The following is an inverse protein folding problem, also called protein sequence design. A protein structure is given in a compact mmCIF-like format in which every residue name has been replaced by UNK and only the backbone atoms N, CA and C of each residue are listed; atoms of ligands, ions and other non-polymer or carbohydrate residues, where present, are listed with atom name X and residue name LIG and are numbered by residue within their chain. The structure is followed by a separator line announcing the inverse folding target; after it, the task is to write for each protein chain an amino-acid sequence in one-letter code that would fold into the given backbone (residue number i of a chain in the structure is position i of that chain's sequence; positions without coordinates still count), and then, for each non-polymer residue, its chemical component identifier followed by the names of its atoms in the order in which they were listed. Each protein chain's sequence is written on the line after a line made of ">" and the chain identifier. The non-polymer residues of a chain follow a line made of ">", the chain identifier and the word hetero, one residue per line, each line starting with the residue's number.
data_IF_290378499878
#
_entry.id   IF_290378499878
#
_cell.length_a   1.000
_cell.length_b   1.000
_cell.length_c   1.000
_cell.angle_alpha   90.00
_cell.angle_beta   90.00
_cell.angle_gamma   90.00
#
_symmetry.space_group_name_H-M   'P 1'
#
loop_
_entity.id
_entity.type
_entity.pdbx_description
1 polymer ?
#
# COMPACT_ATOMS: atom_id res chain seq x y z
N UNK A 1 9.49 22.72 57.07
CA UNK A 1 9.54 22.83 55.67
C UNK A 1 9.96 21.45 54.80
N UNK A 2 8.77 20.91 54.45
CA UNK A 2 9.29 20.18 53.35
C UNK A 2 8.90 20.33 51.96
N UNK A 3 10.54 20.01 51.55
CA UNK A 3 10.71 20.67 49.80
C UNK A 3 10.63 19.49 49.37
N UNK A 4 8.80 19.37 48.10
CA UNK A 4 8.72 18.87 47.44
C UNK A 4 9.17 18.78 46.26
N UNK A 5 9.97 17.32 46.04
CA UNK A 5 10.81 17.54 44.62
C UNK A 5 9.63 16.93 43.89
N UNK A 6 9.44 17.84 42.78
CA UNK A 6 8.76 17.10 41.56
C UNK A 6 9.68 16.81 40.61
N UNK A 7 9.83 15.97 40.66
CA UNK A 7 10.09 14.24 39.22
C UNK A 7 9.60 14.85 37.82
N UNK A 8 9.92 15.65 37.32
CA UNK A 8 9.49 15.61 36.05
C UNK A 8 9.74 14.27 35.16
N UNK A 9 9.18 13.42 35.15
CA UNK A 9 9.30 11.92 34.02
C UNK A 9 9.49 12.59 32.90
N UNK A 10 10.75 12.32 32.14
CA UNK A 10 10.58 12.77 30.64
C UNK A 10 9.18 12.16 29.76
N UNK A 11 8.44 12.82 28.88
CA UNK A 11 7.55 12.03 27.90
C UNK A 11 8.73 11.62 27.21
N UNK A 12 8.06 10.57 26.57
CA UNK A 12 9.52 9.86 25.84
C UNK A 12 8.17 10.66 24.60
N UNK A 13 8.78 11.01 23.88
CA UNK A 13 8.12 11.10 22.59
C UNK A 13 7.94 9.93 21.47
N UNK A 14 6.40 9.77 21.42
CA UNK A 14 6.04 8.59 20.70
C UNK A 14 6.41 8.53 19.11
N UNK A 15 7.09 7.85 18.74
CA UNK A 15 7.37 7.85 17.34
C UNK A 15 5.87 7.91 16.81
N UNK A 16 5.76 8.71 15.71
CA UNK A 16 4.78 8.41 14.72
C UNK A 16 4.59 6.95 14.12
N UNK A 17 3.13 6.34 14.27
CA UNK A 17 3.19 4.82 13.95
C UNK A 17 2.89 5.32 12.67
N UNK A 18 3.52 4.36 11.46
CA UNK A 18 2.87 4.38 9.78
C UNK A 18 1.77 4.40 10.12
N UNK A 19 1.23 5.65 9.47
CA UNK A 19 -0.29 5.86 9.16
C UNK A 19 -0.29 7.32 9.51
N UNK A 20 0.09 7.52 10.22
CA UNK A 20 -0.27 9.35 10.81
C UNK A 20 0.68 10.03 9.63
N UNK A 21 0.06 10.72 8.67
CA UNK A 21 0.83 12.09 8.06
C UNK A 21 1.38 12.75 8.56
N UNK A 22 2.89 13.03 8.71
CA UNK A 22 3.57 14.06 9.42
C UNK A 22 4.07 14.80 8.41
N UNK A 23 3.62 14.86 6.80
CA UNK A 23 4.59 15.26 5.92
C UNK A 23 2.94 15.89 4.97
N UNK A 24 3.09 16.82 3.93
CA UNK A 24 2.82 17.49 3.40
C UNK A 24 2.16 16.41 2.24
N UNK A 25 0.83 16.49 1.49
CA UNK A 25 0.65 15.75 0.38
C UNK A 25 1.87 15.44 -0.94
N UNK A 26 1.96 16.47 -1.10
CA UNK A 26 3.34 17.02 -2.11
C UNK A 26 4.91 15.77 -2.02
N UNK A 27 4.73 15.77 -0.32
CA UNK A 27 6.14 14.96 -0.18
C UNK A 27 5.24 13.61 0.40
N UNK A 28 4.34 13.17 0.68
CA UNK A 28 3.76 11.45 1.10
C UNK A 28 3.62 11.08 -0.69
N UNK A 29 3.95 11.70 -1.87
CA UNK A 29 4.30 11.40 -3.48
C UNK A 29 5.61 10.32 -3.08
N UNK A 30 6.52 10.72 -2.26
CA UNK A 30 7.80 10.01 -2.07
C UNK A 30 8.50 8.99 -2.42
N UNK A 31 7.42 8.21 -1.82
CA UNK A 31 7.26 7.08 -1.00
C UNK A 31 7.28 6.04 0.48
N UNK A 32 7.31 5.54 0.94
CA UNK A 32 7.25 4.95 2.13
C UNK A 32 7.80 5.45 3.40
N UNK A 33 6.94 5.84 3.90
CA UNK A 33 7.86 6.47 5.33
C UNK A 33 8.32 7.69 5.35
N UNK A 34 8.17 8.82 4.97
CA UNK A 34 9.06 10.03 4.83
C UNK A 34 9.56 10.27 6.44
N UNK A 35 10.57 9.79 6.92
CA UNK A 35 11.15 10.08 8.48
C UNK A 35 11.46 8.79 9.03
N UNK A 36 10.59 8.00 8.22
CA UNK A 36 11.39 6.56 8.89
C UNK A 36 12.81 6.68 8.67
N UNK A 37 13.70 5.40 9.13
CA UNK A 37 15.06 5.30 8.85
C UNK A 37 14.58 3.96 7.72
N UNK A 38 15.94 3.82 6.83
CA UNK A 38 15.66 2.74 5.84
C UNK A 38 15.47 1.21 7.11
N UNK A 39 15.89 0.90 8.17
CA UNK A 39 15.65 -0.06 9.35
C UNK A 39 14.16 -0.40 9.21
N UNK A 40 13.44 0.54 9.30
CA UNK A 40 12.07 1.09 9.46
C UNK A 40 11.05 0.27 8.19
N UNK A 41 11.64 1.23 7.28
CA UNK A 41 10.88 0.69 5.84
C UNK A 41 10.98 -0.80 5.56
N UNK A 42 12.28 -1.22 6.04
CA UNK A 42 12.63 -2.83 5.61
C UNK A 42 11.57 -3.59 6.57
N UNK A 43 11.40 -3.28 7.77
CA UNK A 43 10.70 -3.73 8.69
C UNK A 43 9.05 -4.21 8.31
N UNK A 44 8.86 -2.86 7.98
CA UNK A 44 7.58 -2.67 7.54
C UNK A 44 7.43 -3.52 6.07
N UNK A 45 7.59 -3.27 5.42
CA UNK A 45 8.23 -4.20 3.90
C UNK A 45 7.84 -5.78 4.28
N UNK A 46 8.99 -6.45 5.15
CA UNK A 46 9.06 -7.43 5.67
C UNK A 46 7.44 -8.27 6.13
N UNK A 47 7.07 -7.18 6.77
CA UNK A 47 6.01 -7.46 7.76
C UNK A 47 4.32 -7.19 6.43
N UNK A 48 4.62 -6.72 5.64
CA UNK A 48 3.74 -6.48 4.44
C UNK A 48 3.73 -8.14 3.40
N UNK A 49 4.76 -8.26 3.61
CA UNK A 49 4.82 -9.35 2.79
C UNK A 49 4.08 -10.57 2.86
N UNK A 50 4.00 -10.65 4.35
CA UNK A 50 2.94 -12.22 5.21
C UNK A 50 1.49 -11.85 4.75
N UNK A 51 1.20 -11.18 4.18
CA UNK A 51 0.30 -10.62 3.30
C UNK A 51 -0.28 -10.60 2.60
N UNK A 52 -1.32 -11.33 1.76
CA UNK A 52 -1.72 -11.51 0.45
C UNK A 52 -1.28 -10.51 -0.75
N UNK A 53 -0.85 -10.07 -1.49
CA UNK A 53 -0.75 -8.90 -2.76
C UNK A 53 -2.41 -8.35 -2.94
N UNK A 54 -2.52 -6.78 -3.01
CA UNK A 54 -3.52 -6.61 -3.33
C UNK A 54 -4.61 -6.32 -2.29
N UNK A 55 -3.84 -6.45 -0.94
CA UNK A 55 -4.98 -6.40 0.60
C UNK A 55 -4.11 -4.86 1.28
N UNK A 56 -5.15 -4.46 1.71
CA UNK A 56 -4.60 -3.20 3.11
C UNK A 56 -3.14 -3.58 3.16
N UNK A 57 -3.32 -4.51 3.70
CA UNK A 57 -1.68 -4.72 4.83
C UNK A 57 -0.79 -5.36 3.81
N UNK A 58 -1.07 -5.89 2.63
CA UNK A 58 -0.02 -5.66 1.55
C UNK A 58 -0.32 -5.27 -0.19
N UNK A 59 -0.41 -3.55 -0.24
CA UNK A 59 -1.07 -3.69 -1.50
C UNK A 59 -0.22 -3.49 -2.66
N UNK A 60 -0.65 -3.96 -3.77
CA UNK A 60 0.10 -3.64 -4.60
C UNK A 60 0.81 -2.18 -4.66
N UNK A 61 2.00 -2.41 -4.86
CA UNK A 61 2.62 -0.63 -5.19
C UNK A 61 3.20 -0.34 -6.27
N UNK A 62 2.71 0.82 -6.79
CA UNK A 62 3.08 1.53 -8.14
C UNK A 62 3.90 3.27 -7.85
N UNK A 63 4.33 3.57 -9.04
CA UNK A 63 4.52 4.51 -9.32
C UNK A 63 4.03 5.52 -9.59
N UNK A 64 2.89 6.65 -9.24
CA UNK A 64 1.56 7.30 -9.60
C UNK A 64 1.03 6.52 -9.68
N UNK A 65 -0.40 7.41 -10.80
CA UNK A 65 -1.29 6.87 -11.66
C UNK A 65 -1.22 6.34 -12.75
N UNK A 66 -0.07 6.32 -13.37
CA UNK A 66 -0.09 6.21 -14.79
C UNK A 66 0.85 4.62 -14.29
N UNK A 67 1.54 4.55 -13.11
CA UNK A 67 2.27 2.83 -12.97
C UNK A 67 0.59 2.27 -12.90
N UNK A 68 -0.52 2.68 -12.14
CA UNK A 68 -1.79 2.11 -11.41
C UNK A 68 -1.90 1.44 -13.07
N UNK A 69 -2.26 2.25 -13.91
CA UNK A 69 -2.77 1.63 -15.14
C UNK A 69 -2.24 1.05 -16.10
N UNK A 70 -1.10 1.04 -16.06
CA UNK A 70 -0.12 0.15 -16.47
C UNK A 70 -0.15 -1.08 -16.05
N UNK A 71 -0.37 -1.11 -14.73
CA UNK A 71 -0.04 -2.29 -14.00
C UNK A 71 -1.58 -3.16 -14.21
N UNK A 72 -2.58 -2.10 -14.25
CA UNK A 72 -4.17 -3.05 -14.49
C UNK A 72 -4.42 -3.40 -15.81
N UNK A 73 -3.65 -2.76 -16.62
CA UNK A 73 -4.40 -3.06 -18.14
C UNK A 73 -3.10 -4.61 -18.76
N UNK A 74 -1.58 -4.96 -17.63
CA UNK A 74 -1.45 -6.23 -17.74
C UNK A 74 -2.63 -7.45 -16.49
N UNK A 75 -3.08 -7.09 -16.11
CA UNK A 75 -3.78 -8.06 -15.09
C UNK A 75 -4.37 -9.12 -16.06
N UNK A 76 -4.25 -10.55 -16.03
CA UNK A 76 -5.16 -11.46 -16.41
C UNK A 76 -6.13 -12.19 -15.28
N UNK A 77 -6.69 -12.61 -15.86
CA UNK A 77 -7.72 -13.93 -15.12
C UNK A 77 -6.86 -14.54 -15.45
N UNK A 78 -7.24 -16.38 -14.40
CA UNK A 78 -6.64 -17.14 -14.56
C UNK A 78 -6.97 -18.12 -15.91
N UNK A 79 -7.64 -17.78 -16.98
CA UNK A 79 -7.47 -18.20 -18.06
C UNK A 79 -6.41 -17.22 -19.54
N UNK A 80 -5.91 -16.57 -18.56
CA UNK A 80 -5.06 -16.05 -19.42
C UNK A 80 -5.82 -14.51 -20.12
N UNK A 81 -7.45 -14.41 -19.96
CA UNK A 81 -7.77 -13.00 -20.84
C UNK A 81 -7.91 -12.20 -19.98
N UNK A 82 -7.92 -10.29 -20.13
CA UNK A 82 -7.78 -9.01 -19.86
C UNK A 82 -9.31 -9.37 -18.24
N UNK A 83 -8.05 -8.65 -17.58
CA UNK A 83 -9.60 -8.68 -16.67
C UNK A 83 -10.12 -7.26 -16.86
N UNK A 84 -11.36 -7.07 -16.39
CA UNK A 84 -12.44 -5.88 -16.77
C UNK A 84 -11.85 -4.81 -15.48
N UNK A 85 -11.45 -3.88 -15.09
CA UNK A 85 -11.33 -3.52 -14.47
C UNK A 85 -12.61 -2.31 -14.13
N UNK A 86 -13.08 -1.62 -13.34
CA UNK A 86 -14.82 -1.06 -12.77
C UNK A 86 -14.37 0.34 -12.34
N UNK A 87 -14.92 0.95 -12.06
CA UNK A 87 -14.42 2.10 -11.29
C UNK A 87 -13.92 2.13 -10.15
N UNK A 88 -12.63 2.85 -10.02
CA UNK A 88 -12.20 2.82 -9.19
C UNK A 88 -12.65 4.56 -8.04
N UNK A 89 -12.18 3.57 -6.56
CA UNK A 89 -12.12 4.26 -5.55
C UNK A 89 -11.41 4.45 -4.05
N UNK A 90 -11.49 5.24 -3.37
CA UNK A 90 -10.45 5.02 -2.41
C UNK A 90 -10.98 3.92 -1.66
N UNK A 91 -10.09 3.24 -0.73
CA UNK A 91 -9.97 1.80 -0.61
C UNK A 91 -10.02 1.60 1.01
N UNK A 92 -9.33 3.02 1.75
CA UNK A 92 -8.53 3.28 2.73
C UNK A 92 -7.15 3.14 2.96
N UNK A 93 -7.08 3.45 4.39
CA UNK A 93 -5.39 3.84 5.02
C UNK A 93 -4.79 2.30 4.94
N UNK A 94 -3.57 2.03 4.00
CA UNK A 94 -2.47 0.56 3.66
C UNK A 94 -2.00 0.76 5.57
N UNK A 95 -1.16 -0.17 4.56
CA UNK A 95 -0.43 -0.75 5.84
C UNK A 95 1.15 0.70 6.30
N UNK A 96 1.40 0.92 5.29
CA UNK A 96 2.24 1.90 4.69
C UNK A 96 1.80 3.72 5.16
N UNK A 97 0.15 3.65 5.52
CA UNK A 97 -0.37 5.00 5.89
C UNK A 97 -0.74 5.54 4.76
N UNK A 98 -0.62 5.62 3.29
CA UNK A 98 -1.01 5.82 2.41
C UNK A 98 -2.79 5.35 2.23
N UNK A 99 -3.69 6.50 1.38
CA UNK A 99 -4.82 6.12 1.08
C UNK A 99 -4.49 5.07 -0.41
N UNK A 100 -4.72 3.97 -0.38
CA UNK A 100 -4.91 3.28 -1.41
C UNK A 100 -6.32 2.84 -1.96
N UNK A 101 -5.97 3.36 -3.54
CA UNK A 101 -7.09 2.94 -4.41
C UNK A 101 -7.44 1.60 -4.50
N UNK A 102 -8.71 1.60 -4.53
CA UNK A 102 -9.83 0.19 -4.66
C UNK A 102 -9.89 0.30 -6.49
N UNK A 103 -9.54 -0.78 -6.50
CA UNK A 103 -10.13 -1.48 -7.95
C UNK A 103 -10.79 -2.92 -8.17
N UNK A 104 -11.64 -2.52 -8.56
CA UNK A 104 -12.55 -3.34 -8.57
C UNK A 104 -12.61 -4.59 -9.76
N UNK A 105 -12.15 -5.23 -9.96
CA UNK A 105 -11.77 -6.68 -11.11
C UNK A 105 -13.28 -7.92 -11.30
N UNK A 106 -13.23 -7.75 -12.65
CA UNK A 106 -13.83 -9.11 -13.12
C UNK A 106 -13.82 -9.70 -14.18
N UNK A 107 -13.37 -10.75 -13.83
CA UNK A 107 -13.33 -11.98 -14.64
C UNK A 107 -14.11 -13.14 -15.79
N UNK A 108 -15.55 -12.52 -15.18
CA UNK A 108 -17.07 -12.86 -16.09
C UNK A 108 -16.52 -14.40 -15.61
N UNK A 109 -16.97 -15.58 -16.42
CA UNK A 109 -17.10 -17.17 -16.37
C UNK A 109 -15.95 -17.52 -15.64
N UNK A 110 -14.52 -16.53 -15.97
CA UNK A 110 -13.15 -16.73 -15.12
C UNK A 110 -12.80 -16.86 -14.16
N UNK A 111 -11.87 -17.64 -13.50
CA UNK A 111 -11.71 -17.32 -11.87
C UNK A 111 -10.42 -16.30 -11.63
N UNK A 112 -10.65 -15.21 -10.99
CA UNK A 112 -11.41 -15.14 -9.97
C UNK A 112 -12.72 -14.59 -10.50
N UNK A 113 -13.50 -14.67 -10.26
CA UNK A 113 -14.79 -14.11 -10.79
C UNK A 113 -15.13 -12.42 -10.59
N UNK A 114 -14.94 -12.44 -9.40
CA UNK A 114 -14.52 -10.58 -9.15
C UNK A 114 -13.60 -10.84 -7.84
N UNK A 115 -13.10 -9.76 -8.03
CA UNK A 115 -11.95 -8.93 -6.63
C UNK A 115 -11.83 -8.11 -6.33
N UNK A 116 -11.20 -7.25 -5.62
CA UNK A 116 -11.46 -5.88 -5.13
C UNK A 116 -9.71 -5.61 -5.06
N UNK A 117 -8.84 -5.50 -5.91
CA UNK A 117 -7.63 -4.99 -5.95
C UNK A 117 -6.80 -3.69 -4.87
N UNK A 118 -6.69 -3.71 -3.77
CA UNK A 118 -5.80 -2.66 -3.12
C UNK A 118 -4.56 -2.16 -3.78
N UNK A 119 -4.28 -0.61 -4.48
CA UNK A 119 -3.18 -0.29 -4.86
C UNK A 119 -2.64 1.11 -4.50
N UNK A 120 -1.36 0.86 -3.80
CA UNK A 120 -0.87 1.78 -3.65
C UNK A 120 0.01 2.89 -4.39
N UNK A 121 -0.02 4.28 -4.88
CA UNK A 121 0.38 5.11 -6.27
C UNK A 121 1.86 5.66 -5.59
N UNK A 122 1.83 5.72 -4.49
CA UNK A 122 2.94 6.91 -4.01
C UNK A 122 4.19 5.96 -3.45
N UNK A 123 4.80 4.58 -4.04
CA UNK A 123 5.87 3.81 -3.96
C UNK A 123 6.42 4.05 -5.14
N UNK A 124 7.09 4.91 -4.91
CA UNK A 124 8.12 4.90 -6.75
C UNK A 124 9.37 4.66 -6.30
N UNK A 125 9.42 4.15 -5.03
CA UNK A 125 10.82 3.86 -4.61
C UNK A 125 10.90 2.46 -4.12
N UNK A 126 9.16 1.50 -4.11
CA UNK A 126 9.07 0.28 -3.42
C UNK A 126 8.31 -0.62 -4.31
N UNK A 127 8.19 -0.04 -5.15
CA UNK A 127 7.37 -0.78 -6.16
C UNK A 127 7.25 -2.96 -6.36
N UNK A 128 5.90 -2.52 -6.03
CA UNK A 128 5.31 -4.27 -5.84
C UNK A 128 4.60 -4.41 -7.11
N UNK A 129 5.04 -4.87 -8.51
CA UNK A 129 4.19 -5.61 -9.61
C UNK A 129 3.53 -7.23 -9.32
N UNK A 130 3.24 -7.18 -8.44
CA UNK A 130 2.66 -8.63 -8.16
C UNK A 130 1.50 -9.07 -8.40
N UNK A 131 0.80 -10.12 -9.07
CA UNK A 131 -0.24 -10.97 -9.30
C UNK A 131 -1.13 -11.15 -7.88
N UNK A 132 -2.10 -10.82 -7.48
CA UNK A 132 -3.05 -11.23 -6.41
C UNK A 132 -3.28 -12.62 -7.02
N UNK A 133 -3.84 -13.09 -5.71
CA UNK A 133 -4.18 -14.62 -5.75
C UNK A 133 -5.35 -14.91 -6.89
N UNK A 134 -5.07 -15.63 -7.87
CA UNK A 134 -6.22 -16.12 -8.86
C UNK A 134 -5.68 -15.53 -10.20
N UNK A 135 -5.21 -14.56 -10.00
CA UNK A 135 -4.25 -13.42 -11.24
C UNK A 135 -2.78 -13.84 -11.94
N UNK A 136 -2.91 -13.41 -12.85
CA UNK A 136 -1.89 -13.53 -13.22
C UNK A 136 -1.19 -12.33 -14.15
N UNK A 137 0.11 -11.68 -13.94
CA UNK A 137 0.57 -10.66 -15.02
C UNK A 137 1.16 -10.69 -15.79
N UNK A 138 0.82 -10.13 -16.95
CA UNK A 138 1.45 -10.28 -18.31
C UNK A 138 3.16 -9.01 -18.35
N UNK A 139 3.84 -9.87 -19.47
CA UNK A 139 4.93 -9.14 -18.68
C UNK A 139 4.65 -7.70 -19.64
N UNK A 140 6.08 -6.76 -19.10
CA UNK A 140 5.95 -5.30 -19.76
C UNK A 140 6.53 -5.28 -20.89
#
# INVERSE_FOLDING_TARGET
>A
LIAATIVASPVAAQKPKLGQRTAPPEKSMAGIGEGSSDAEVAQELAAAANFPVGTLQNPVRVAGPEGERAYLARLRCSDGTGARVGAQRPGGTDSFGNVADLAPVDCGGAAPAHADILIDVYQEEHVLEAAPAGFQLAPR
#
